data_IF_296012674223
#
_entry.id   IF_296012674223
#
_cell.length_a   1.000
_cell.length_b   1.000
_cell.length_c   1.000
_cell.angle_alpha   90.00
_cell.angle_beta   90.00
_cell.angle_gamma   90.00
#
_symmetry.space_group_name_H-M   'P 1'
#
loop_
_entity.id
_entity.type
_entity.pdbx_description
1 polymer ?
#
# COMPACT_ATOMS: atom_id res chain seq x y z
N UNK A 1 -8.77 -9.87 -1.18
CA UNK A 1 -9.81 -8.95 -1.77
C UNK A 1 -9.34 -9.03 -2.99
N UNK A 2 -9.74 -9.23 -4.82
CA UNK A 2 -9.10 -8.86 -5.78
C UNK A 2 -10.15 -7.41 -6.17
N UNK A 3 -8.92 -6.81 -6.78
CA UNK A 3 -9.46 -5.85 -7.37
C UNK A 3 -8.58 -5.13 -8.69
N UNK A 4 -8.68 -4.70 -9.57
CA UNK A 4 -8.03 -4.64 -10.93
C UNK A 4 -7.10 -6.09 -11.45
N UNK A 5 -5.67 -5.78 -11.13
CA UNK A 5 -4.84 -6.50 -11.73
C UNK A 5 -3.75 -7.04 -10.09
N UNK A 6 -4.44 -6.31 -9.17
CA UNK A 6 -4.04 -6.76 -7.76
C UNK A 6 -4.80 -7.80 -6.65
N UNK A 7 -4.32 -8.10 -5.94
CA UNK A 7 -5.19 -8.79 -4.61
C UNK A 7 -4.63 -7.61 -3.18
N UNK A 8 -5.63 -7.14 -2.81
CA UNK A 8 -4.98 -6.82 -1.74
C UNK A 8 -6.09 -7.31 -0.04
N UNK A 9 -5.00 -7.28 1.08
CA UNK A 9 -5.56 -8.00 2.00
C UNK A 9 -5.02 -6.85 3.47
N UNK A 10 -6.49 -6.62 4.07
CA UNK A 10 -6.42 -5.83 5.30
C UNK A 10 -6.07 -6.17 6.34
N UNK A 11 -5.16 -6.26 7.44
CA UNK A 11 -4.60 -6.48 8.68
C UNK A 11 -5.51 -6.60 10.05
N UNK A 12 -5.52 -7.54 10.52
CA UNK A 12 -6.12 -7.27 11.62
C UNK A 12 -6.10 -6.85 13.16
N UNK A 13 -4.35 -6.56 12.99
CA UNK A 13 -4.05 -5.97 14.01
C UNK A 13 -3.22 -5.02 13.34
N UNK A 14 -3.03 -4.06 14.56
CA UNK A 14 -2.19 -3.04 14.27
C UNK A 14 -0.87 -3.00 14.81
N UNK A 15 0.11 -2.57 13.79
CA UNK A 15 1.63 -2.41 14.02
C UNK A 15 2.16 -1.06 12.73
N UNK A 16 3.42 -0.87 13.96
CA UNK A 16 4.36 -0.05 13.33
C UNK A 16 3.77 -0.14 11.72
N UNK A 17 5.01 0.74 10.69
CA UNK A 17 5.10 0.57 9.32
C UNK A 17 5.96 -0.41 8.62
N UNK A 18 6.99 -0.62 9.76
CA UNK A 18 8.04 -2.05 9.50
C UNK A 18 7.62 -2.83 9.45
N UNK A 19 6.90 -3.23 10.59
CA UNK A 19 5.95 -4.69 11.11
C UNK A 19 5.53 -4.91 10.27
N UNK A 20 4.42 -3.52 9.76
CA UNK A 20 3.83 -3.62 8.53
C UNK A 20 4.05 -4.58 7.44
N UNK A 21 5.05 -4.23 6.89
CA UNK A 21 5.83 -4.66 5.95
C UNK A 21 6.58 -5.89 6.06
N UNK A 22 6.79 -6.12 7.09
CA UNK A 22 6.99 -7.78 7.31
C UNK A 22 6.32 -8.37 7.62
N UNK A 23 4.91 -8.15 7.84
CA UNK A 23 3.60 -8.91 8.01
C UNK A 23 3.30 -9.19 6.49
N UNK A 24 3.49 -8.46 5.58
CA UNK A 24 2.87 -8.62 4.03
C UNK A 24 3.78 -9.44 3.30
N UNK A 25 5.40 -9.38 3.49
CA UNK A 25 6.14 -10.15 3.36
C UNK A 25 6.00 -11.62 3.68
N UNK A 26 5.09 -11.94 4.79
CA UNK A 26 5.27 -13.09 5.67
C UNK A 26 3.70 -13.80 4.42
N UNK A 27 3.09 -12.83 4.19
CA UNK A 27 2.21 -13.04 2.92
C UNK A 27 2.41 -13.15 1.43
N UNK A 28 3.92 -13.09 1.03
CA UNK A 28 4.33 -12.72 -0.42
C UNK A 28 4.05 -11.91 -0.98
N UNK A 29 3.59 -10.91 -0.38
CA UNK A 29 2.95 -9.44 -0.52
C UNK A 29 3.98 -8.69 -0.12
N UNK A 30 3.86 -7.25 -0.60
CA UNK A 30 4.62 -5.82 0.27
C UNK A 30 2.87 -5.11 0.79
N UNK A 31 3.57 -3.90 1.70
CA UNK A 31 2.54 -2.66 1.91
C UNK A 31 2.09 -2.52 0.48
N UNK A 32 0.81 -2.31 0.28
CA UNK A 32 -0.09 -2.15 -0.78
C UNK A 32 1.16 -0.57 -1.59
N UNK A 33 1.08 -0.86 -2.76
CA UNK A 33 0.70 0.36 -3.92
C UNK A 33 -0.48 0.52 -4.60
N UNK A 34 -0.74 2.14 -4.43
CA UNK A 34 -1.61 2.61 -5.26
C UNK A 34 -1.39 3.63 -6.46
N UNK A 35 -1.51 2.40 -7.66
CA UNK A 35 -1.21 2.83 -9.34
C UNK A 35 -1.90 3.66 -9.95
N UNK A 36 -3.49 3.42 -9.56
CA UNK A 36 -4.48 3.86 -9.90
C UNK A 36 -5.64 4.60 -8.87
N UNK A 37 -6.40 5.76 -9.45
CA UNK A 37 -7.12 6.59 -8.65
C UNK A 37 -8.21 5.24 -8.34
N UNK A 38 -9.03 4.66 -8.91
CA UNK A 38 -9.80 3.74 -8.92
C UNK A 38 -9.26 2.55 -7.67
N UNK A 39 -8.03 2.11 -7.50
CA UNK A 39 -7.64 1.41 -6.59
C UNK A 39 -7.20 2.56 -5.03
N UNK A 40 -6.92 3.59 -5.29
CA UNK A 40 -6.94 4.75 -4.21
C UNK A 40 -8.47 4.57 -3.27
N UNK A 41 -9.75 5.07 -4.65
CA UNK A 41 -11.19 4.98 -4.02
C UNK A 41 -11.32 3.59 -3.42
N UNK A 42 -10.99 2.27 -4.22
CA UNK A 42 -11.50 1.03 -3.58
C UNK A 42 -10.67 0.99 -2.17
N UNK A 43 -9.52 1.57 -1.85
CA UNK A 43 -8.99 1.20 -0.28
C UNK A 43 -9.24 2.04 0.56
N UNK A 44 -9.95 3.44 0.45
CA UNK A 44 -10.58 4.41 0.91
C UNK A 44 -11.93 3.57 1.44
N UNK A 45 -12.75 3.70 0.48
CA UNK A 45 -13.96 2.63 0.64
C UNK A 45 -13.98 1.08 1.40
N UNK A 46 -13.32 0.38 1.27
CA UNK A 46 -13.12 -0.36 1.81
C UNK A 46 -12.20 -0.50 3.15
N UNK A 47 -11.39 0.49 3.60
CA UNK A 47 -11.31 1.10 4.65
C UNK A 47 -12.02 1.37 5.81
N UNK A 48 -12.99 1.73 5.09
CA UNK A 48 -13.82 2.64 6.02
C UNK A 48 -13.51 4.17 6.75
N UNK A 49 -13.58 3.77 8.17
CA UNK A 49 -13.14 4.26 9.13
C UNK A 49 -11.68 4.51 10.11
N UNK A 50 -11.24 3.25 9.70
CA UNK A 50 -10.18 2.96 10.17
C UNK A 50 -8.50 3.11 9.41
N UNK A 51 -7.74 3.44 9.72
CA UNK A 51 -6.35 4.12 9.83
C UNK A 51 -5.45 2.66 9.14
N UNK A 52 -4.83 2.70 7.92
CA UNK A 52 -4.09 1.82 7.46
C UNK A 52 -2.67 2.10 6.79
N UNK A 53 -2.06 1.45 7.21
CA UNK A 53 -0.94 1.77 6.01
C UNK A 53 -0.79 1.33 5.20
N UNK A 54 0.20 1.84 3.86
CA UNK A 54 0.65 1.43 2.81
C UNK A 54 2.19 1.87 2.48
N UNK A 55 2.83 1.26 1.36
CA UNK A 55 3.81 0.87 0.79
C UNK A 55 4.72 2.64 0.58
N UNK A 56 3.74 3.60 0.83
CA UNK A 56 4.71 4.76 0.31
C UNK A 56 5.28 5.73 1.83
N UNK A 57 6.77 5.91 1.37
CA UNK A 57 7.59 7.08 2.39
C UNK A 57 8.50 7.52 1.92
N UNK A 58 8.67 8.59 2.89
CA UNK A 58 9.80 9.77 2.39
C UNK A 58 10.80 9.42 3.34
N UNK A 59 11.93 10.15 3.42
CA UNK A 59 13.06 10.37 3.92
C UNK A 59 12.99 11.69 4.64
N UNK A 60 13.63 12.32 5.65
CA UNK A 60 13.31 13.73 6.06
C UNK A 60 12.17 14.11 5.04
N UNK A 61 12.56 15.68 4.36
CA UNK A 61 11.96 16.52 3.30
C UNK A 61 11.96 15.88 2.01
N UNK A 62 12.64 14.68 1.60
CA UNK A 62 12.71 14.76 0.34
C UNK A 62 11.76 14.00 -0.15
N UNK A 63 11.53 13.53 -1.63
CA UNK A 63 10.43 12.90 -2.14
C UNK A 63 9.99 11.30 -1.12
N UNK A 64 8.55 11.33 -1.87
CA UNK A 64 7.76 10.00 -1.46
C UNK A 64 8.47 8.77 -2.84
N UNK A 65 8.39 7.87 -2.28
CA UNK A 65 8.85 6.90 -2.59
C UNK A 65 8.06 5.57 -2.49
N UNK A 66 7.87 4.62 -3.59
CA UNK A 66 7.35 3.53 -3.06
C UNK A 66 8.42 1.88 -2.42
N UNK A 67 7.87 1.36 -2.40
CA UNK A 67 9.09 0.08 -1.80
C UNK A 67 9.72 -0.39 -2.41
N UNK A 68 9.74 -0.50 -4.33
CA UNK A 68 10.57 -1.03 -5.09
C UNK A 68 11.17 0.29 -5.57
N UNK A 69 10.97 1.73 -5.05
CA UNK A 69 12.30 2.68 -4.67
C UNK A 69 11.87 3.93 -5.88
N UNK A 70 10.71 3.29 -6.76
CA UNK A 70 10.10 4.26 -7.79
C UNK A 70 9.73 5.62 -7.29
N UNK A 71 9.34 6.64 -7.87
CA UNK A 71 8.94 7.86 -6.89
C UNK A 71 7.46 7.98 -7.10
N UNK A 72 6.40 8.49 -6.20
CA UNK A 72 4.94 8.98 -6.08
C UNK A 72 5.00 10.34 -7.04
N UNK A 73 4.36 9.23 -8.18
CA UNK A 73 3.80 10.57 -9.15
C UNK A 73 2.61 12.01 -9.17
N UNK A 74 2.55 11.91 -7.72
CA UNK A 74 1.67 12.96 -7.33
C UNK A 74 0.43 12.37 -7.87
N UNK A 75 -0.30 11.01 -7.73
CA UNK A 75 -1.20 11.10 -8.45
C UNK A 75 -2.75 11.65 -7.35
N UNK A 76 -2.22 11.42 -6.15
CA UNK A 76 -2.93 11.98 -5.26
C UNK A 76 -2.29 13.05 -3.89
N UNK A 77 -3.28 13.72 -3.27
CA UNK A 77 -2.44 14.85 -2.06
C UNK A 77 -1.91 14.06 -0.93
N UNK A 78 -1.01 13.84 -0.31
CA UNK A 78 -0.76 13.13 1.06
C UNK A 78 -0.58 14.27 2.14
N UNK A 79 -1.96 14.25 3.16
CA UNK A 79 -1.85 14.92 3.78
C UNK A 79 -0.57 14.81 5.14
N UNK A 80 -0.51 15.94 6.05
CA UNK A 80 0.36 15.79 6.86
C UNK A 80 1.90 15.82 7.17
N UNK A 81 2.54 16.00 7.98
CA UNK A 81 3.90 15.83 8.22
C UNK A 81 4.77 14.95 8.44
N UNK A 82 4.08 13.73 8.59
CA UNK A 82 4.94 12.21 8.62
C UNK A 82 5.93 11.63 7.81
N UNK A 83 5.83 10.79 8.05
CA UNK A 83 7.41 9.87 6.89
C UNK A 83 6.40 8.67 5.95
N UNK A 84 5.71 8.14 6.86
CA UNK A 84 4.66 6.82 6.25
C UNK A 84 3.45 7.56 5.76
N UNK A 85 2.86 6.78 4.92
CA UNK A 85 1.60 7.19 4.26
C UNK A 85 1.18 6.03 4.71
N UNK A 86 -0.34 6.54 5.01
CA UNK A 86 -1.57 5.72 5.55
C UNK A 86 -2.72 6.31 4.58
N UNK A 87 -4.17 4.99 4.68
CA UNK A 87 -5.54 5.61 4.32
C UNK A 87 -6.22 6.19 5.42
N UNK A 88 -6.81 7.25 5.35
CA UNK A 88 -7.74 6.88 6.13
C UNK A 88 -9.23 7.41 5.19
N UNK A 89 -10.30 7.58 6.37
CA UNK A 89 -11.65 7.56 5.59
C UNK A 89 -11.99 8.28 4.63
N UNK A 90 -11.10 9.79 4.01
CA UNK A 90 -11.42 10.09 2.62
C UNK A 90 -9.79 10.67 2.26
N UNK A 91 -8.89 10.30 2.86
CA UNK A 91 -7.46 10.41 1.47
C UNK A 91 -6.50 9.94 2.32
N UNK A 92 -5.43 10.31 1.76
CA UNK A 92 -4.17 9.63 2.23
C UNK A 92 -3.63 10.21 2.86
N UNK A 93 -3.49 10.07 4.32
CA UNK A 93 -1.91 10.96 4.96
C UNK A 93 -0.96 10.24 5.59
N UNK A 94 -0.01 11.23 6.20
CA UNK A 94 1.08 10.78 6.89
C UNK A 94 1.77 10.96 8.43
N UNK A 95 1.98 10.01 9.15
CA UNK A 95 2.18 10.52 10.27
C UNK A 95 3.43 9.16 10.48
N UNK A 96 4.02 9.56 12.20
CA UNK A 96 5.66 9.30 12.61
C UNK A 96 5.24 7.69 12.22
N UNK A 97 6.69 6.98 11.60
CA UNK A 97 6.50 5.62 11.01
C UNK A 97 5.95 4.53 12.41
N UNK A 98 6.62 4.87 13.73
CA UNK A 98 6.38 4.31 14.73
C UNK A 98 5.12 4.07 15.38
N UNK A 99 3.95 4.82 14.47
CA UNK A 99 2.84 4.64 15.15
C UNK A 99 1.90 3.62 15.35
N UNK A 100 0.94 3.17 15.80
CA UNK A 100 0.36 2.12 15.49
C UNK A 100 -0.87 2.08 14.88
N UNK A 101 -1.22 1.29 13.37
CA UNK A 101 -1.91 1.53 12.37
C UNK A 101 -2.64 -0.21 12.02
N UNK A 102 -3.57 -0.28 11.62
CA UNK A 102 -3.53 -1.24 10.40
C UNK A 102 -2.55 -1.33 9.17
N UNK A 103 -2.56 -2.49 8.58
CA UNK A 103 -2.00 -2.51 7.21
C UNK A 103 -2.31 -2.68 5.73
N UNK A 104 -2.50 -2.15 5.28
CA UNK A 104 -3.01 -2.69 3.56
C UNK A 104 -1.29 -3.52 3.15
N UNK A 105 -1.98 -5.14 2.76
CA UNK A 105 -1.00 -5.65 1.95
C UNK A 105 -1.08 -5.56 0.08
N UNK A 106 -0.71 -5.97 -0.74
CA UNK A 106 -0.23 -5.86 -1.93
C UNK A 106 0.21 -7.24 -3.28
N UNK A 107 -0.54 -7.74 -3.85
CA UNK A 107 0.92 -8.45 -4.54
C UNK A 107 -0.29 -8.18 -5.96
N UNK A 108 0.21 -8.28 -6.52
CA UNK A 108 -0.27 -8.67 -8.58
C UNK A 108 -1.05 -10.11 -8.27
N UNK A 109 -2.18 -10.13 -9.02
CA UNK A 109 -2.85 -11.29 -9.14
C UNK A 109 -1.90 -12.15 -9.90
N UNK A 110 -1.72 -13.50 -10.14
CA UNK A 110 -1.26 -14.45 -10.67
C UNK A 110 -2.40 -14.91 -12.09
N UNK A 111 -2.83 -14.19 -12.86
CA UNK A 111 -3.53 -14.70 -14.34
C UNK A 111 -2.94 -15.60 -15.13
N UNK A 112 -3.70 -16.55 -14.90
CA UNK A 112 -2.90 -18.07 -15.90
C UNK A 112 -1.83 -17.85 -17.18
N UNK A 113 -2.20 -16.88 -17.39
CA UNK A 113 -1.93 -16.31 -18.78
C UNK A 113 0.01 -16.11 -18.98
N UNK A 114 0.43 -16.11 -18.24
CA UNK A 114 2.09 -16.16 -18.52
C UNK A 114 2.57 -17.28 -18.00
N UNK A 115 1.76 -18.30 -18.61
CA UNK A 115 2.98 -19.63 -19.12
C UNK A 115 3.67 -19.32 -21.20
N UNK A 116 4.77 -18.59 -20.72
CA UNK A 116 6.02 -18.85 -22.01
C UNK A 116 5.24 -20.31 -22.25
N UNK A 117 4.64 -20.42 -23.88
CA UNK A 117 5.10 -21.52 -24.14
C UNK A 117 6.60 -21.21 -24.76
N UNK A 118 6.96 -22.46 -23.82
CA UNK A 118 8.50 -22.89 -25.12
C UNK A 118 8.20 -23.23 -26.19
N UNK A 119 8.59 -22.66 -27.34
CA UNK A 119 8.43 -23.65 -28.41
C UNK A 119 9.14 -25.29 -28.86
N UNK A 120 8.66 -26.03 -29.18
CA UNK A 120 9.08 -27.51 -29.14
C UNK A 120 10.13 -28.16 -29.01
#
# INVERSE_FOLDING_TARGET
>A
IGFGDKCFYFSKEEVDWEGSQRSCLSHQAHLATIDTREELHFLLRYGNFMEYWVGLRREGSGPWKWLNGSLFNALFDIQGNGHCAYTNSHRISSDRCSEMKFSVCSHLQRHPSKVQKDPE
#
